data_IF_212075564758
#
_entry.id   IF_212075564758
#
_cell.length_a   1.000
_cell.length_b   1.000
_cell.length_c   1.000
_cell.angle_alpha   90.00
_cell.angle_beta   90.00
_cell.angle_gamma   90.00
#
_symmetry.space_group_name_H-M   'P 1'
#
loop_
_entity.id
_entity.type
_entity.pdbx_description
1 polymer ?
#
# COMPACT_ATOMS: atom_id res chain seq x y z
N UNK A 1 -2.97 -18.01 -4.70
CA UNK A 1 -2.34 -16.49 -6.30
C UNK A 1 -3.56 -15.69 -6.25
N UNK A 2 -4.32 -15.79 -6.53
CA UNK A 2 -5.69 -14.51 -6.48
C UNK A 2 -5.39 -13.71 -5.41
N UNK A 3 -5.44 -14.44 -4.22
CA UNK A 3 -5.07 -13.42 -3.23
C UNK A 3 -4.09 -12.74 -2.46
N UNK A 4 -3.27 -13.12 -3.37
CA UNK A 4 -1.58 -12.97 -3.25
C UNK A 4 -1.52 -11.25 -4.03
N UNK A 5 -1.89 -11.64 -5.61
CA UNK A 5 -1.90 -10.48 -6.39
C UNK A 5 -2.73 -9.35 -5.79
N UNK A 6 -4.39 -9.60 -5.79
CA UNK A 6 -5.00 -9.41 -4.96
C UNK A 6 -4.22 -8.14 -3.51
N UNK A 7 -3.80 -8.37 -2.80
CA UNK A 7 -3.45 -8.05 -1.82
C UNK A 7 -2.46 -6.94 -2.12
N UNK A 8 -1.49 -6.87 -2.95
CA UNK A 8 -0.13 -6.35 -3.57
C UNK A 8 -0.93 -5.21 -4.02
N UNK A 9 -1.62 -5.66 -5.22
CA UNK A 9 -2.37 -4.84 -6.25
C UNK A 9 -3.49 -3.45 -5.01
N UNK A 10 -4.28 -3.79 -4.50
CA UNK A 10 -4.99 -3.47 -3.13
C UNK A 10 -4.48 -2.43 -2.15
N UNK A 11 -3.07 -3.46 -2.01
CA UNK A 11 -2.21 -2.33 -0.51
C UNK A 11 -1.45 -1.11 -1.64
N UNK A 12 -0.73 -1.40 -2.78
CA UNK A 12 -0.46 -0.17 -3.39
C UNK A 12 -1.12 0.79 -3.95
N UNK A 13 -2.49 0.73 -4.46
CA UNK A 13 -3.61 1.16 -4.62
C UNK A 13 -4.31 2.10 -3.03
N UNK A 14 -4.15 1.77 -2.26
CA UNK A 14 -4.72 2.31 -0.71
C UNK A 14 -3.36 2.84 -0.30
N UNK A 15 -1.99 3.29 -0.55
CA UNK A 15 -1.30 4.10 -0.07
C UNK A 15 -0.99 5.13 -1.61
N UNK A 16 -1.73 4.84 -2.63
CA UNK A 16 -1.43 6.05 -3.28
C UNK A 16 -3.34 6.88 -3.19
N UNK A 17 -4.34 6.22 -2.69
CA UNK A 17 -5.19 6.90 -2.90
C UNK A 17 -5.33 7.76 -1.11
N UNK A 18 -4.79 7.08 -0.39
CA UNK A 18 -4.49 7.70 1.21
C UNK A 18 -3.60 8.74 1.00
N UNK A 19 -2.81 9.17 0.67
CA UNK A 19 -1.06 9.95 0.01
C UNK A 19 -2.18 11.46 -0.76
N UNK A 20 -3.21 11.04 -1.78
CA UNK A 20 -4.29 11.69 -2.88
C UNK A 20 -5.19 12.92 -1.74
N UNK A 21 -5.60 11.49 -1.11
CA UNK A 21 -6.46 12.46 -0.25
C UNK A 21 -5.46 13.36 0.99
N UNK A 22 -4.66 12.77 1.42
CA UNK A 22 -3.77 14.03 2.10
C UNK A 22 -3.20 15.35 1.78
N UNK A 23 -3.16 14.95 0.46
CA UNK A 23 -3.27 16.34 -1.20
C UNK A 23 -3.71 17.50 -1.25
N UNK A 24 -4.91 16.65 -1.20
CA UNK A 24 -6.41 17.23 -1.70
C UNK A 24 -6.73 18.37 -0.52
N UNK A 25 -6.62 17.36 0.90
CA UNK A 25 -6.81 18.66 1.99
C UNK A 25 -5.53 19.70 2.11
N UNK A 26 -4.93 19.33 1.40
CA UNK A 26 -3.40 20.35 2.44
C UNK A 26 -3.07 20.02 2.96
N UNK A 27 -2.43 21.41 4.24
CA UNK A 27 -1.51 21.28 5.42
C UNK A 27 -3.00 20.42 6.47
N UNK A 28 -4.04 20.78 6.67
CA UNK A 28 -5.00 20.54 7.50
C UNK A 28 -5.18 18.80 7.49
N UNK A 29 -4.77 18.16 5.98
CA UNK A 29 -4.63 16.53 6.02
C UNK A 29 -3.63 16.15 7.19
N UNK A 30 -2.45 16.52 7.35
CA UNK A 30 -1.48 16.27 8.34
C UNK A 30 -1.73 16.44 9.15
N UNK A 31 -2.72 17.04 10.01
CA UNK A 31 -3.31 17.58 11.36
C UNK A 31 -4.14 16.73 12.28
N UNK A 32 -4.71 17.03 13.70
CA UNK A 32 -4.55 16.27 14.30
C UNK A 32 -6.44 16.34 14.52
N UNK A 33 -7.14 17.58 13.91
CA UNK A 33 -8.40 18.16 13.19
C UNK A 33 -8.69 16.95 12.34
N UNK A 34 -8.16 16.73 11.21
CA UNK A 34 -9.02 15.82 10.06
C UNK A 34 -7.93 14.80 10.49
N UNK A 35 -8.39 13.31 9.98
CA UNK A 35 -8.10 12.13 10.38
C UNK A 35 -7.52 11.67 8.92
N UNK A 36 -7.42 12.78 7.92
CA UNK A 36 -7.09 11.58 6.59
C UNK A 36 -5.47 11.33 6.76
N UNK A 37 -4.67 11.88 7.62
CA UNK A 37 -3.01 11.12 7.84
C UNK A 37 -3.10 10.04 8.31
N UNK A 38 -4.51 9.48 9.24
CA UNK A 38 -4.32 8.25 9.89
C UNK A 38 -4.78 7.26 8.84
N UNK A 39 -5.83 7.11 7.71
CA UNK A 39 -5.53 6.29 6.37
C UNK A 39 -4.92 6.00 5.71
N UNK A 40 -3.62 7.06 5.91
CA UNK A 40 -2.15 6.77 4.67
C UNK A 40 -1.09 6.06 6.01
N UNK A 41 -1.34 6.29 7.08
CA UNK A 41 -0.46 5.78 8.59
C UNK A 41 -1.09 3.58 8.46
N UNK A 42 -1.98 3.97 8.15
CA UNK A 42 -3.14 2.23 8.04
C UNK A 42 -2.96 1.49 6.55
N UNK A 43 -2.80 2.43 5.89
CA UNK A 43 -2.35 2.03 4.36
C UNK A 43 -1.25 1.23 4.17
N UNK A 44 -0.24 1.89 5.00
CA UNK A 44 0.99 1.97 5.17
C UNK A 44 1.25 0.56 6.16
N UNK A 45 0.57 0.68 6.98
CA UNK A 45 1.01 -0.52 7.81
C UNK A 45 0.45 -2.04 7.30
N UNK A 46 -0.77 -1.92 6.69
CA UNK A 46 -1.53 -3.13 5.69
C UNK A 46 -0.55 -3.32 4.87
N UNK A 47 -0.07 -2.64 3.80
CA UNK A 47 0.69 -3.05 2.87
C UNK A 47 2.24 -3.88 3.38
N UNK A 48 2.92 -3.56 4.76
CA UNK A 48 3.48 -4.06 5.36
C UNK A 48 3.10 -5.39 5.66
N UNK A 49 1.86 -5.43 6.54
CA UNK A 49 1.60 -6.53 7.01
C UNK A 49 1.54 -7.87 6.77
N UNK A 50 0.21 -7.45 5.29
CA UNK A 50 -0.22 -8.24 3.80
C UNK A 50 0.98 -8.83 3.21
N UNK A 51 2.00 -7.86 3.12
CA UNK A 51 3.28 -8.39 2.58
C UNK A 51 3.49 -7.34 1.44
N UNK A 52 4.90 -6.73 1.52
CA UNK A 52 5.91 -5.78 1.14
C UNK A 52 5.50 -6.19 -0.38
N UNK A 53 6.01 -5.26 -1.29
CA UNK A 53 5.94 -5.38 -2.98
C UNK A 53 7.25 -6.41 -3.18
N UNK A 54 8.14 -6.29 -2.28
CA UNK A 54 9.08 -7.24 -2.33
C UNK A 54 9.10 -8.55 -2.47
N UNK A 55 8.81 -9.02 -1.40
CA UNK A 55 7.98 -10.09 -1.06
C UNK A 55 7.30 -10.87 -2.18
N UNK A 56 6.52 -10.41 -2.76
CA UNK A 56 5.67 -11.20 -3.39
C UNK A 56 6.09 -10.85 -4.87
N UNK A 57 6.74 -9.98 -5.67
CA UNK A 57 7.79 -9.82 -6.33
C UNK A 57 8.46 -11.03 -6.52
N UNK A 58 9.74 -11.30 -5.36
CA UNK A 58 10.41 -12.93 -5.19
C UNK A 58 9.91 -14.01 -5.13
N UNK A 59 8.42 -13.97 -5.00
CA UNK A 59 7.26 -15.40 -4.91
C UNK A 59 6.96 -15.37 -6.76
N UNK A 60 6.48 -14.17 -7.33
CA UNK A 60 6.20 -14.08 -8.43
C UNK A 60 7.36 -14.63 -9.33
N UNK A 61 8.42 -13.98 -8.80
CA UNK A 61 9.48 -14.12 -10.06
C UNK A 61 9.67 -15.92 -9.76
N UNK A 62 10.05 -16.35 -8.81
CA UNK A 62 10.10 -18.02 -8.59
C UNK A 62 9.10 -18.97 -9.80
N UNK A 63 7.66 -18.36 -9.54
CA UNK A 63 6.86 -18.85 -9.93
C UNK A 63 6.70 -18.48 -12.09
N UNK A 64 7.43 -17.90 -12.31
CA UNK A 64 7.46 -17.67 -13.44
C UNK A 64 8.77 -17.42 -14.39
N UNK A 65 9.95 -18.48 -13.41
CA UNK A 65 10.74 -18.81 -13.82
C UNK A 65 12.04 -16.96 -14.09
N UNK A 66 11.67 -16.26 -13.21
CA UNK A 66 12.74 -15.05 -13.28
C UNK A 66 13.12 -15.15 -12.28
N UNK A 67 14.04 -16.03 -11.71
CA UNK A 67 14.75 -15.87 -10.53
C UNK A 67 16.31 -16.17 -11.03
N UNK A 68 17.01 -15.10 -11.16
CA UNK A 68 18.12 -14.50 -11.20
C UNK A 68 19.01 -14.05 -9.84
#
# INVERSE_FOLDING_TARGET
MATAVAQVYCGDFAVTAAEEAVQLHGGIGMTWEYPAHLYLKRAKADQIAFGAPGAHRVRLAGLVGLET
#
